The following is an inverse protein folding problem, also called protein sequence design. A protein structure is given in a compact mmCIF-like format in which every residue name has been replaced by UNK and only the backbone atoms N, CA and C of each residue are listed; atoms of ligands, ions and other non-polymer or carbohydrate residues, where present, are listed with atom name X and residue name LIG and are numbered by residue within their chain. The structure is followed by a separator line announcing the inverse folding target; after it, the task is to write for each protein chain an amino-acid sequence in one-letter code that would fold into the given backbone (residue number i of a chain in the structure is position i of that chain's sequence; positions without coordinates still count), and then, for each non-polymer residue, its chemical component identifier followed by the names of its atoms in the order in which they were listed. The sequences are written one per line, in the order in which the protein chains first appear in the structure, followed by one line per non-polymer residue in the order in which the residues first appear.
data_IF_504040778444
#
_entry.id   IF_504040778444
#
_cell.length_a   1.000
_cell.length_b   1.000
_cell.length_c   1.000
_cell.angle_alpha   90.00
_cell.angle_beta   90.00
_cell.angle_gamma   90.00
#
_symmetry.space_group_name_H-M   'P 1'
#
loop_
_entity.id
_entity.type
_entity.pdbx_description
1 polymer ?
#
# COMPACT_ATOMS: atom_id res chain seq x y z
N UNK A 1 -5.82 -14.16 27.30
CA UNK A 1 -4.77 -12.80 27.34
C UNK A 1 -5.32 -12.21 26.32
N UNK A 2 -6.33 -10.36 25.61
CA UNK A 2 -6.13 -10.55 24.64
C UNK A 2 -5.69 -9.59 24.11
N UNK A 3 -4.75 -9.83 22.98
CA UNK A 3 -4.37 -8.93 21.98
C UNK A 3 -4.60 -7.42 21.64
N UNK A 4 -4.96 -6.37 22.62
CA UNK A 4 -6.00 -5.22 21.77
C UNK A 4 -5.30 -4.38 21.01
N UNK A 5 -3.81 -4.58 21.01
CA UNK A 5 -3.25 -3.53 20.24
C UNK A 5 -2.64 -4.87 18.94
N UNK A 6 -2.66 -5.40 18.71
CA UNK A 6 -2.01 -6.24 17.88
C UNK A 6 -2.24 -5.83 16.49
N UNK A 7 -3.31 -4.98 16.29
CA UNK A 7 -3.91 -4.35 15.23
C UNK A 7 -2.74 -3.28 14.39
N UNK A 8 -1.66 -3.17 15.34
CA UNK A 8 -0.60 -1.91 15.34
C UNK A 8 0.40 -3.12 14.49
N UNK A 9 0.40 -4.18 14.40
CA UNK A 9 1.48 -4.61 14.27
C UNK A 9 1.68 -4.67 12.51
N UNK A 10 -0.12 -4.67 12.05
CA UNK A 10 -0.14 -4.64 10.76
C UNK A 10 -0.01 -3.30 9.96
N UNK A 11 -0.59 -1.91 10.60
CA UNK A 11 -0.50 -0.80 10.39
C UNK A 11 0.99 -0.58 10.06
N UNK A 12 1.49 -0.93 10.96
CA UNK A 12 2.98 -0.48 10.89
C UNK A 12 3.72 -0.98 9.33
N UNK A 13 3.29 -2.19 9.42
CA UNK A 13 3.68 -3.05 8.33
C UNK A 13 3.39 -2.77 7.13
N UNK A 14 2.34 -2.24 6.68
CA UNK A 14 1.73 -1.83 5.60
C UNK A 14 1.91 0.19 5.56
N UNK A 15 1.95 0.60 6.60
CA UNK A 15 2.64 2.01 6.43
C UNK A 15 4.14 1.82 6.10
N UNK A 16 5.00 1.03 6.59
CA UNK A 16 6.37 1.13 6.43
C UNK A 16 6.35 0.82 4.97
N UNK A 17 5.73 0.03 4.27
CA UNK A 17 6.19 -0.33 2.87
C UNK A 17 5.83 0.64 2.05
N UNK A 18 4.81 1.18 2.26
CA UNK A 18 3.86 2.48 1.64
C UNK A 18 4.85 3.73 1.53
N UNK A 19 5.32 4.05 3.10
CA UNK A 19 6.06 4.82 3.08
C UNK A 19 7.68 4.89 2.00
N UNK A 20 7.92 3.21 2.15
CA UNK A 20 9.41 3.31 1.55
C UNK A 20 9.12 2.96 0.02
N UNK A 21 7.98 2.78 -0.34
CA UNK A 21 7.81 2.55 -1.69
C UNK A 21 7.94 4.09 -2.56
N UNK A 22 6.73 4.82 -1.55
CA UNK A 22 6.22 6.41 -1.98
C UNK A 22 7.28 7.45 -1.83
N UNK A 23 8.09 7.11 -1.02
CA UNK A 23 9.15 8.59 -0.50
C UNK A 23 10.40 8.59 -1.38
N UNK A 24 10.74 7.59 -1.90
CA UNK A 24 11.84 7.20 -3.13
C UNK A 24 11.64 7.61 -4.25
N UNK A 25 10.27 7.90 -4.52
CA UNK A 25 9.83 8.35 -5.78
C UNK A 25 9.45 9.69 -6.18
N UNK A 26 9.58 10.35 -5.11
CA UNK A 26 9.00 11.95 -5.06
C UNK A 26 9.94 12.65 -5.20
N UNK A 27 11.52 12.85 -5.79
CA UNK A 27 12.14 13.05 -6.16
C UNK A 27 12.82 12.65 -7.53
N UNK A 28 11.63 11.68 -8.41
CA UNK A 28 12.16 10.62 -9.79
C UNK A 28 11.10 10.02 -10.30
N UNK A 29 9.83 11.31 -9.73
CA UNK A 29 8.86 10.73 -10.62
C UNK A 29 8.24 10.95 -11.93
N UNK A 30 9.40 11.54 -12.81
CA UNK A 30 9.68 11.01 -14.38
C UNK A 30 9.84 10.03 -14.80
N UNK A 31 11.01 10.02 -13.92
CA UNK A 31 12.19 8.87 -14.08
C UNK A 31 11.32 7.47 -14.08
N UNK A 32 10.50 7.49 -12.88
CA UNK A 32 10.26 6.11 -12.37
C UNK A 32 8.87 6.04 -13.11
N UNK A 33 7.95 6.94 -13.89
CA UNK A 33 6.70 6.99 -14.92
C UNK A 33 7.39 6.34 -16.30
N UNK A 34 8.55 7.04 -16.56
CA UNK A 34 9.60 5.89 -17.76
C UNK A 34 9.45 4.79 -17.73
N UNK A 35 10.08 4.49 -16.27
CA UNK A 35 10.61 2.87 -16.22
C UNK A 35 9.24 2.21 -16.31
N UNK A 36 8.32 2.72 -16.06
CA UNK A 36 6.98 1.80 -16.01
C UNK A 36 5.96 2.00 -16.69
N UNK A 37 6.33 2.55 -18.12
CA UNK A 37 5.66 2.59 -18.79
C UNK A 37 4.24 4.14 -18.86
N UNK A 38 4.07 4.85 -17.99
CA UNK A 38 2.91 5.52 -16.95
C UNK A 38 3.09 6.82 -17.52
N UNK A 39 1.99 7.73 -17.37
CA UNK A 39 2.24 9.33 -17.38
C UNK A 39 2.81 9.75 -16.01
N UNK A 40 3.75 10.92 -15.87
CA UNK A 40 4.06 11.45 -14.81
C UNK A 40 2.86 12.01 -13.98
N UNK A 41 1.42 12.19 -14.03
CA UNK A 41 0.66 12.39 -13.80
C UNK A 41 0.15 11.42 -12.89
N UNK A 42 -0.19 9.97 -13.82
CA UNK A 42 -0.48 9.39 -12.88
C UNK A 42 0.80 8.57 -12.14
N UNK A 43 1.89 9.00 -12.13
CA UNK A 43 2.90 8.57 -11.18
C UNK A 43 2.89 9.39 -10.03
N UNK A 44 2.50 10.46 -10.21
CA UNK A 44 2.50 11.12 -9.40
C UNK A 44 1.64 10.93 -8.22
N UNK A 45 0.04 11.13 -8.72
CA UNK A 45 -1.06 10.20 -7.99
C UNK A 45 -1.04 9.48 -6.90
N UNK A 46 -0.01 8.35 -8.10
CA UNK A 46 0.16 6.81 -6.93
C UNK A 46 1.11 7.23 -6.26
N UNK A 47 2.23 8.01 -6.43
CA UNK A 47 3.33 8.34 -4.90
C UNK A 47 2.86 9.14 -3.91
N UNK A 48 1.29 10.31 -4.40
CA UNK A 48 0.80 10.60 -3.45
C UNK A 48 -0.12 10.02 -2.93
N UNK A 49 -0.43 8.71 -3.32
CA UNK A 49 -1.73 7.80 -2.55
C UNK A 49 -0.67 7.32 -1.89
N UNK A 50 0.49 6.46 -2.09
CA UNK A 50 1.63 5.57 -1.50
C UNK A 50 2.09 6.55 0.45
N UNK A 51 1.98 7.97 -0.09
CA UNK A 51 2.45 8.59 1.00
C UNK A 51 1.04 9.03 2.09
N UNK A 52 -0.14 9.01 1.53
CA UNK A 52 -1.08 9.54 2.00
C UNK A 52 -2.13 8.05 2.97
N UNK A 53 -1.56 6.85 2.72
CA UNK A 53 -2.06 5.86 3.30
C UNK A 53 -1.31 5.77 4.41
N UNK A 54 -0.46 5.52 4.74
CA UNK A 54 0.55 5.57 6.21
C UNK A 54 0.20 6.57 6.86
N UNK A 55 -0.65 7.69 6.46
CA UNK A 55 -0.58 8.99 7.25
C UNK A 55 -2.16 8.56 8.14
N UNK A 56 -3.40 8.27 7.05
CA UNK A 56 -4.44 7.64 6.95
C UNK A 56 -4.59 6.75 8.32
N UNK A 57 -3.65 5.69 8.09
CA UNK A 57 -3.74 4.97 9.06
C UNK A 57 -3.27 5.01 10.12
N UNK A 58 -2.46 5.84 10.34
CA UNK A 58 -2.00 6.67 11.46
C UNK A 58 -3.24 7.35 12.05
N UNK A 59 -3.21 8.39 11.94
CA UNK A 59 -4.78 9.16 11.81
C UNK A 59 -5.97 8.50 12.04
N UNK A 60 -6.16 7.39 11.44
CA UNK A 60 -7.34 6.60 11.80
C UNK A 60 -7.23 5.77 13.14
N UNK A 61 -6.34 5.00 13.28
CA UNK A 61 -5.99 4.11 14.49
C UNK A 61 -5.46 5.32 15.54
N UNK A 62 -5.81 6.47 15.48
CA UNK A 62 -5.37 7.25 16.82
C UNK A 62 -6.47 7.56 16.88
N UNK A 63 -7.63 7.69 16.15
CA UNK A 63 -8.81 8.43 16.19
C UNK A 63 -9.83 7.85 16.64
N UNK A 64 -10.37 7.47 17.95
CA UNK A 64 -11.50 7.19 18.55
C UNK A 64 -13.03 7.25 18.01
N UNK A 65 -13.57 7.55 17.04
CA UNK A 65 -14.52 8.20 15.93
C UNK A 65 -14.91 7.21 14.93
N UNK A 66 -15.98 7.77 14.24
CA UNK A 66 -16.53 7.41 12.97
C UNK A 66 -15.89 7.81 11.54
N UNK A 67 -15.09 9.10 11.97
CA UNK A 67 -14.43 9.26 11.27
C UNK A 67 -13.18 8.58 11.31
N UNK A 68 -12.16 8.39 12.53
CA UNK A 68 -11.23 7.45 12.43
C UNK A 68 -11.69 6.16 12.08
N UNK A 69 -12.55 5.53 11.85
CA UNK A 69 -12.76 4.52 11.54
C UNK A 69 -12.75 4.60 9.93
N UNK A 70 -14.11 5.43 9.26
CA UNK A 70 -13.70 5.88 7.98
C UNK A 70 -12.45 5.89 7.36
N UNK A 71 -11.22 6.92 7.75
CA UNK A 71 -9.81 7.08 7.61
C UNK A 71 -9.16 5.45 7.49
N UNK A 72 -9.53 4.57 8.35
CA UNK A 72 -8.61 3.48 8.23
C UNK A 72 -9.22 2.68 7.37
N UNK A 73 -10.55 2.79 6.65
CA UNK A 73 -11.28 2.13 5.80
C UNK A 73 -10.41 2.96 4.67
N UNK A 74 -10.56 4.04 4.07
CA UNK A 74 -10.52 4.75 2.88
C UNK A 74 -8.38 4.28 2.81
N UNK A 75 -8.03 4.42 3.84
CA UNK A 75 -6.35 3.89 3.39
C UNK A 75 -6.48 2.25 3.24
N UNK A 76 -7.30 1.45 3.50
CA UNK A 76 -7.23 0.00 3.09
C UNK A 76 -7.39 0.24 1.45
N UNK A 77 -8.41 0.86 1.53
CA UNK A 77 -9.37 0.64 -0.04
C UNK A 77 -7.85 1.59 -1.16
N UNK A 78 -7.27 2.70 -0.63
CA UNK A 78 -6.67 2.99 -1.39
C UNK A 78 -5.07 2.14 -1.90
N UNK A 79 -4.74 1.49 -0.74
CA UNK A 79 -3.70 0.67 -0.38
C UNK A 79 -4.00 -0.79 -1.47
N UNK A 80 -4.74 -0.68 -1.69
CA UNK A 80 -5.65 -2.06 -2.59
C UNK A 80 -5.78 -1.41 -3.78
N UNK A 81 -5.55 -0.64 -4.11
CA UNK A 81 -5.54 0.06 -5.90
C UNK A 81 -4.28 0.21 -6.22
N UNK A 82 -3.28 1.00 -5.37
CA UNK A 82 -2.12 0.90 -5.66
C UNK A 82 -1.34 -0.63 -5.93
N UNK A 83 -1.93 -1.47 -4.30
CA UNK A 83 -0.78 -2.48 -4.85
C UNK A 83 -1.77 -3.29 -6.43
N UNK A 84 -2.90 -3.40 -6.09
CA UNK A 84 -3.34 -3.89 -7.74
C UNK A 84 -2.96 -3.45 -8.72
N UNK A 85 -2.85 -2.14 -9.23
CA UNK A 85 -2.30 -1.27 -10.27
C UNK A 85 -0.64 -1.87 -10.05
N UNK A 86 0.27 -2.05 -9.01
CA UNK A 86 1.67 -2.54 -8.96
C UNK A 86 1.49 -3.90 -9.84
N UNK A 87 0.78 -5.08 -9.28
CA UNK A 87 0.31 -6.30 -9.68
C UNK A 87 0.47 -6.28 -11.16
N UNK A 88 -0.32 -5.44 -11.88
CA UNK A 88 -0.85 -5.32 -13.21
C UNK A 88 0.09 -4.92 -14.03
N UNK A 89 1.15 -4.04 -13.46
CA UNK A 89 1.96 -3.15 -14.28
C UNK A 89 3.47 -4.07 -14.48
N UNK A 90 3.95 -4.57 -13.35
CA UNK A 90 5.05 -4.93 -12.89
C UNK A 90 5.42 -6.57 -12.19
N UNK A 91 4.36 -6.96 -11.78
CA UNK A 91 4.31 -8.42 -11.09
C UNK A 91 3.72 -8.90 -11.70
N UNK A 92 2.81 -9.53 -12.78
CA UNK A 92 1.94 -10.17 -13.16
C UNK A 92 2.42 -11.24 -13.33
N UNK A 93 1.91 -12.30 -13.04
CA UNK A 93 2.32 -13.94 -13.56
C UNK A 93 3.37 -14.86 -12.88
N UNK A 94 4.16 -14.24 -12.29
CA UNK A 94 4.73 -15.24 -11.18
C UNK A 94 4.42 -14.75 -9.70
N UNK A 95 4.58 -15.93 -9.08
CA UNK A 95 3.71 -16.09 -7.76
C UNK A 95 5.63 -16.68 -7.08
N UNK A 96 6.25 -15.58 -7.09
CA UNK A 96 7.36 -15.39 -6.55
C UNK A 96 8.12 -14.39 -5.82
N UNK A 97 8.49 -13.48 -4.76
CA UNK A 97 9.04 -12.13 -4.59
C UNK A 97 10.15 -11.55 -5.06
N UNK A 98 10.52 -13.12 -5.26
CA UNK A 98 12.73 -12.83 -5.65
C UNK A 98 11.80 -12.37 -7.22
N UNK A 99 13.26 -11.55 -7.86
CA UNK A 99 13.57 -11.27 -9.44
C UNK A 99 13.82 -12.09 -10.06
N UNK A 100 13.45 -12.16 -11.70
CA UNK A 100 13.77 -13.31 -12.32
C UNK A 100 14.19 -12.62 -13.36
N UNK A 101 14.71 -13.28 -14.42
CA UNK A 101 14.85 -12.73 -15.86
C UNK A 101 13.60 -12.01 -16.66
N UNK A 102 12.33 -12.54 -16.17
CA UNK A 102 11.08 -12.21 -17.04
C UNK A 102 10.52 -11.10 -16.07
N UNK A 103 11.07 -11.07 -14.54
CA UNK A 103 10.25 -10.42 -13.58
C UNK A 103 10.94 -9.73 -12.75
N UNK A 104 11.98 -8.26 -13.34
CA UNK A 104 13.32 -7.95 -12.87
C UNK A 104 12.53 -6.99 -11.53
N UNK A 105 11.19 -6.91 -10.99
CA UNK A 105 11.06 -6.19 -10.14
C UNK A 105 10.11 -7.33 -9.18
N UNK A 106 10.17 -8.74 -9.62
CA UNK A 106 9.93 -9.88 -8.43
C UNK A 106 8.40 -10.06 -8.73
N UNK A 107 7.93 -10.96 -8.49
CA UNK A 107 6.12 -11.65 -8.47
C UNK A 107 5.38 -11.01 -7.54
N UNK A 108 4.10 -11.25 -7.91
CA UNK A 108 3.12 -10.64 -6.91
C UNK A 108 2.84 -11.33 -5.58
N UNK A 109 3.67 -12.40 -5.04
CA UNK A 109 3.06 -12.73 -3.84
C UNK A 109 3.20 -11.59 -2.67
N UNK A 110 4.15 -10.46 -2.68
CA UNK A 110 4.48 -9.60 -1.78
C UNK A 110 2.95 -8.71 -1.58
N UNK A 111 2.36 -8.20 -2.80
CA UNK A 111 1.82 -7.53 -2.87
C UNK A 111 0.31 -7.71 -2.35
N UNK A 112 0.32 -9.10 -3.13
CA UNK A 112 -1.02 -9.75 -2.37
C UNK A 112 -1.06 -10.08 -0.83
N UNK A 113 0.24 -10.61 -0.28
CA UNK A 113 0.27 -10.44 0.99
C UNK A 113 -0.58 -9.14 2.14
N UNK A 114 0.30 -7.94 1.20
CA UNK A 114 -0.34 -6.57 1.62
C UNK A 114 -1.68 -5.93 1.16
N UNK A 115 -2.23 -6.55 -0.17
CA UNK A 115 -4.02 -6.96 0.11
C UNK A 115 -4.65 -7.35 0.87
N UNK A 116 -4.35 -8.70 1.75
CA UNK A 116 -4.96 -9.62 2.76
C UNK A 116 -5.33 -8.34 3.68
N UNK A 117 -3.83 -7.39 3.85
CA UNK A 117 -3.86 -6.94 5.11
C UNK A 117 -4.49 -5.50 5.04
N UNK A 118 -4.39 -5.34 3.51
CA UNK A 118 -5.25 -3.93 2.91
C UNK A 118 -6.70 -4.39 3.57
N UNK A 119 -7.38 -5.54 3.12
CA UNK A 119 -8.65 -5.63 3.00
C UNK A 119 -8.49 -5.74 4.56
N UNK A 120 -8.36 -6.47 5.19
CA UNK A 120 -8.30 -6.49 6.84
C UNK A 120 -8.35 -4.96 7.53
N UNK A 121 -8.36 -3.63 7.15
CA UNK A 121 -8.30 -2.37 7.31
C UNK A 121 -9.41 -2.05 6.72
N UNK A 122 -9.69 -2.00 5.67
CA UNK A 122 -11.01 -1.56 4.77
C UNK A 122 -11.63 -2.81 5.19
N UNK A 123 -12.40 -3.47 5.85
CA UNK A 123 -13.81 -4.83 5.78
C UNK A 123 -13.59 -4.44 7.73
N UNK A 124 -12.71 -4.13 8.66
CA UNK A 124 -12.84 -3.64 10.04
C UNK A 124 -12.65 -2.60 10.39
N UNK A 125 -12.08 -1.59 9.31
CA UNK A 125 -12.16 -0.19 9.88
C UNK A 125 -11.42 -0.24 11.47
N UNK A 126 -11.76 0.42 12.46
CA UNK A 126 -11.26 0.80 13.80
C UNK A 126 -11.42 -0.70 14.85
N UNK A 127 -12.69 -1.24 14.59
CA UNK A 127 -12.92 -2.63 14.63
C UNK A 127 -11.65 -3.94 14.61
N UNK A 128 -10.92 -3.66 14.37
CA UNK A 128 -9.60 -4.22 13.94
C UNK A 128 -8.62 -4.88 15.15
#
# INVERSE_FOLDING_TARGET
MDATMAHWLLRFALSATFLFHGAKKVSHIPQTAEMFGLSPETMTVVTGVELVVPALLAVGGLTQSQVGDLLTRLAGLLAIVILVGAISVVHWGQWNFAPSETHPFGGMEFQVTLIAIALFFMIRGNDA
#
